data_IF_076704116524
#
_entry.id   IF_076704116524
#
_cell.length_a   1.000
_cell.length_b   1.000
_cell.length_c   1.000
_cell.angle_alpha   90.00
_cell.angle_beta   90.00
_cell.angle_gamma   90.00
#
_symmetry.space_group_name_H-M   'P 1'
#
loop_
_entity.id
_entity.type
_entity.pdbx_description
1 polymer ?
#
# COMPACT_ATOMS: atom_id res chain seq x y z
N UNK A 1 -0.51 -10.69 -17.98
CA UNK A 1 -1.10 -9.54 -19.62
C UNK A 1 -2.17 -8.73 -19.07
N UNK A 2 -1.81 -7.84 -18.23
CA UNK A 2 -3.15 -6.86 -18.16
C UNK A 2 -3.25 -6.28 -19.06
N UNK A 3 -4.81 -6.34 -19.51
CA UNK A 3 -5.50 -5.83 -20.65
C UNK A 3 -5.53 -4.26 -20.36
N UNK A 4 -4.67 -3.58 -21.33
CA UNK A 4 -4.98 -2.23 -21.26
C UNK A 4 -6.33 -1.73 -20.98
N UNK A 5 -6.88 -1.07 -20.49
CA UNK A 5 -8.36 0.00 -20.53
C UNK A 5 -7.97 1.59 -20.96
N UNK A 6 -8.76 1.53 -21.66
CA UNK A 6 -8.30 2.49 -23.18
C UNK A 6 -9.19 3.81 -22.04
N UNK A 7 -8.20 4.76 -22.66
CA UNK A 7 -8.70 5.90 -22.13
C UNK A 7 -10.12 6.33 -22.32
N UNK A 8 -11.01 5.85 -23.13
CA UNK A 8 -12.41 6.55 -23.30
C UNK A 8 -13.18 5.46 -22.35
N UNK A 9 -13.02 4.73 -21.87
CA UNK A 9 -13.85 4.25 -20.37
C UNK A 9 -14.02 4.58 -19.06
N UNK A 10 -12.93 5.26 -18.76
CA UNK A 10 -12.71 6.14 -17.53
C UNK A 10 -13.10 7.87 -17.92
N UNK A 11 -13.46 8.23 -18.96
CA UNK A 11 -14.10 9.48 -19.28
C UNK A 11 -15.38 9.45 -19.12
N UNK A 12 -16.35 8.56 -19.50
CA UNK A 12 -17.82 7.89 -19.04
C UNK A 12 -17.77 7.80 -17.43
N UNK A 13 -17.17 7.32 -16.84
CA UNK A 13 -17.08 7.15 -15.86
C UNK A 13 -17.15 8.20 -14.56
N UNK A 14 -16.25 9.25 -15.05
CA UNK A 14 -15.52 10.15 -14.25
C UNK A 14 -17.09 11.54 -14.69
N UNK A 15 -17.32 11.24 -16.24
CA UNK A 15 -18.67 12.09 -16.10
C UNK A 15 -19.75 11.72 -15.37
N UNK A 16 -20.05 10.79 -15.22
CA UNK A 16 -20.99 10.05 -14.25
C UNK A 16 -21.40 10.33 -12.96
N UNK A 17 -19.87 10.56 -11.96
CA UNK A 17 -19.18 10.68 -10.96
C UNK A 17 -19.70 12.50 -10.63
N UNK A 18 -19.12 13.00 -11.84
CA UNK A 18 -19.41 14.47 -12.00
C UNK A 18 -20.63 14.92 -12.14
N UNK A 19 -21.30 14.84 -12.71
CA UNK A 19 -22.64 15.24 -12.93
C UNK A 19 -23.61 15.03 -11.13
N UNK A 20 -22.93 13.98 -10.69
CA UNK A 20 -24.08 14.31 -9.25
C UNK A 20 -22.98 15.16 -7.87
N UNK A 21 -21.91 15.16 -8.01
CA UNK A 21 -20.83 15.43 -6.86
C UNK A 21 -20.23 16.58 -7.06
N UNK A 22 -19.82 17.31 -8.25
CA UNK A 22 -18.95 18.00 -8.82
C UNK A 22 -19.21 18.98 -9.87
N UNK A 23 -18.88 20.33 -9.46
CA UNK A 23 -18.72 21.46 -10.85
C UNK A 23 -18.12 20.94 -11.59
N UNK A 24 -18.61 21.09 -13.32
CA UNK A 24 -17.84 21.20 -14.19
C UNK A 24 -16.51 21.50 -14.30
N UNK A 25 -16.11 22.70 -13.76
CA UNK A 25 -14.69 23.13 -13.50
C UNK A 25 -14.11 22.45 -12.89
N UNK A 26 -14.42 21.48 -11.31
CA UNK A 26 -13.90 20.66 -10.74
C UNK A 26 -13.51 19.29 -11.39
N UNK A 27 -14.15 18.85 -12.20
CA UNK A 27 -14.30 17.67 -12.99
C UNK A 27 -13.36 17.56 -13.99
N UNK A 28 -13.59 19.10 -14.50
CA UNK A 28 -12.11 19.38 -15.85
C UNK A 28 -10.62 19.73 -15.32
N UNK A 29 -10.75 20.28 -14.17
CA UNK A 29 -9.50 20.11 -12.94
C UNK A 29 -9.18 18.75 -13.12
N UNK A 30 -10.08 17.69 -12.67
CA UNK A 30 -9.65 16.17 -12.07
C UNK A 30 -9.14 15.85 -12.84
N UNK A 31 -9.67 15.60 -14.02
CA UNK A 31 -9.37 14.94 -14.99
C UNK A 31 -7.84 15.58 -15.65
N UNK A 32 -8.04 16.51 -15.80
CA UNK A 32 -6.92 17.36 -16.00
C UNK A 32 -5.06 16.57 -15.17
N UNK A 33 -5.61 16.86 -13.73
CA UNK A 33 -4.59 16.30 -12.75
C UNK A 33 -4.53 14.54 -12.09
N UNK A 34 -5.17 14.04 -13.03
CA UNK A 34 -5.72 12.88 -12.83
C UNK A 34 -4.54 11.52 -13.13
N UNK A 35 -3.29 11.79 -12.44
CA UNK A 35 -2.41 11.21 -13.17
C UNK A 35 -1.97 10.05 -11.87
N UNK A 36 -2.39 8.48 -12.26
CA UNK A 36 -2.48 7.50 -11.75
C UNK A 36 -0.63 7.15 -11.42
N UNK A 37 -0.10 6.92 -10.20
CA UNK A 37 1.31 6.63 -9.82
C UNK A 37 1.04 5.48 -9.22
N UNK A 38 2.11 4.60 -9.02
CA UNK A 38 2.32 3.16 -8.57
C UNK A 38 3.62 3.50 -7.81
N UNK A 39 3.84 2.63 -6.64
CA UNK A 39 4.42 2.51 -5.62
C UNK A 39 4.71 0.84 -5.39
N UNK A 40 5.91 0.82 -5.17
CA UNK A 40 6.01 -0.81 -3.97
C UNK A 40 7.01 -0.86 -2.73
N UNK A 41 6.44 -1.52 -2.05
CA UNK A 41 6.64 -1.68 -0.72
C UNK A 41 8.07 -2.51 -0.41
N UNK A 42 9.67 -2.52 -1.18
CA UNK A 42 10.45 -3.82 -1.17
C UNK A 42 10.32 -3.74 0.36
N UNK A 43 10.61 -5.86 -0.12
CA UNK A 43 10.45 -6.63 1.67
C UNK A 43 9.37 -6.62 2.53
N UNK A 44 8.23 -6.11 2.30
CA UNK A 44 6.95 -5.97 3.10
C UNK A 44 6.78 -6.79 4.32
N UNK A 45 6.78 -7.74 4.04
CA UNK A 45 6.83 -8.81 5.37
C UNK A 45 7.74 -8.21 5.90
N UNK A 46 8.83 -8.59 5.96
CA UNK A 46 10.29 -8.19 6.44
C UNK A 46 9.85 -6.45 7.18
N UNK A 47 10.03 -5.88 6.83
CA UNK A 47 9.53 -4.32 7.22
C UNK A 47 9.09 -4.54 8.54
N UNK A 48 7.78 -5.46 8.71
CA UNK A 48 6.55 -5.19 9.71
C UNK A 48 7.42 -6.19 10.82
N UNK A 49 7.40 -5.16 11.96
CA UNK A 49 7.38 -6.02 13.45
C UNK A 49 6.99 -7.39 13.54
N UNK A 50 7.97 -7.84 14.83
CA UNK A 50 6.69 -9.31 15.08
C UNK A 50 6.21 -9.33 15.66
N UNK A 51 4.46 -9.41 15.75
CA UNK A 51 3.33 -9.08 16.44
C UNK A 51 3.14 -9.76 17.90
N UNK A 52 3.48 -8.86 18.77
CA UNK A 52 3.57 -8.78 20.79
C UNK A 52 2.53 -10.27 21.10
N UNK A 53 1.34 -10.17 20.13
CA UNK A 53 0.22 -12.05 20.62
C UNK A 53 1.07 -13.00 19.96
N UNK A 54 1.88 -12.69 18.58
CA UNK A 54 2.48 -14.09 17.88
C UNK A 54 2.99 -14.85 18.63
N UNK A 55 3.12 -16.35 18.71
CA UNK A 55 3.88 -17.35 19.31
C UNK A 55 5.21 -16.94 18.32
N UNK A 56 6.40 -17.12 19.18
CA UNK A 56 7.83 -17.56 18.83
C UNK A 56 7.72 -18.58 17.96
N UNK A 57 8.59 -18.38 16.13
CA UNK A 57 8.20 -19.47 15.46
C UNK A 57 9.88 -19.48 15.52
N UNK A 58 10.47 -20.68 15.26
CA UNK A 58 11.79 -21.21 14.85
C UNK A 58 12.10 -21.79 14.06
N UNK A 59 12.77 -21.78 12.86
CA UNK A 59 13.15 -22.20 12.00
C UNK A 59 14.33 -23.32 11.59
N UNK A 60 14.39 -24.63 11.24
CA UNK A 60 15.40 -24.89 11.01
C UNK A 60 16.31 -24.31 9.71
N UNK A 61 17.95 -24.30 9.91
CA UNK A 61 18.66 -23.37 9.78
C UNK A 61 18.68 -24.58 7.97
N UNK A 62 18.93 -24.22 7.11
CA UNK A 62 19.26 -25.16 5.80
C UNK A 62 21.16 -25.53 6.41
N UNK A 63 20.78 -26.97 6.07
CA UNK A 63 22.52 -27.57 5.84
C UNK A 63 23.32 -27.16 4.77
N UNK A 64 24.16 -26.07 5.32
CA UNK A 64 25.17 -25.78 4.31
C UNK A 64 25.89 -26.02 4.33
N UNK A 65 26.63 -27.33 4.86
CA UNK A 65 27.71 -28.04 4.78
C UNK A 65 27.07 -29.98 4.79
N UNK A 66 27.08 -30.51 3.80
CA UNK A 66 26.51 -31.81 4.36
C UNK A 66 27.59 -32.77 4.88
N UNK A 67 28.52 -32.36 5.73
CA UNK A 67 29.61 -33.31 5.99
C UNK A 67 28.71 -32.99 7.67
N UNK A 68 28.59 -31.94 7.92
CA UNK A 68 28.11 -31.84 9.35
C UNK A 68 26.81 -32.40 9.85
N UNK A 69 26.61 -32.95 10.85
CA UNK A 69 25.39 -33.41 11.30
C UNK A 69 24.21 -32.90 11.86
N UNK A 70 23.00 -33.01 11.35
CA UNK A 70 22.37 -32.32 11.49
C UNK A 70 21.65 -31.00 12.48
N UNK A 71 21.53 -30.64 11.97
CA UNK A 71 21.39 -29.07 12.77
C UNK A 71 21.02 -28.92 14.33
N UNK A 72 21.87 -28.46 15.47
CA UNK A 72 21.94 -28.29 16.75
C UNK A 72 21.59 -26.99 16.75
N UNK A 73 21.00 -26.21 15.52
CA UNK A 73 21.18 -25.09 15.83
C UNK A 73 19.58 -24.56 14.99
N UNK A 74 18.82 -23.78 16.03
CA UNK A 74 17.43 -23.15 15.29
C UNK A 74 17.58 -21.27 15.36
N UNK A 75 17.00 -20.95 13.71
CA UNK A 75 16.97 -19.40 14.02
C UNK A 75 16.01 -19.27 14.92
N UNK A 76 15.86 -18.18 15.46
CA UNK A 76 14.46 -17.54 16.00
C UNK A 76 13.63 -16.39 15.14
N UNK A 77 12.77 -16.37 14.77
CA UNK A 77 12.06 -15.73 14.12
C UNK A 77 12.12 -14.29 14.47
N UNK A 78 12.72 -13.04 14.18
CA UNK A 78 12.52 -11.77 14.28
C UNK A 78 11.44 -10.69 13.54
N UNK A 79 11.48 -11.07 12.36
CA UNK A 79 10.60 -11.08 11.31
C UNK A 79 9.15 -12.01 10.52
N UNK A 80 8.33 -11.33 9.80
CA UNK A 80 7.66 -12.32 9.38
C UNK A 80 8.63 -12.42 7.86
N UNK A 81 8.20 -13.87 7.35
CA UNK A 81 9.04 -14.20 5.93
C UNK A 81 7.60 -14.20 5.05
N UNK A 82 7.59 -14.41 4.06
CA UNK A 82 7.18 -14.83 2.08
C UNK A 82 6.80 -16.39 2.88
N UNK A 83 5.81 -16.62 2.91
CA UNK A 83 5.08 -18.15 3.17
C UNK A 83 4.89 -18.93 4.12
N UNK A 84 4.95 -17.30 5.15
CA UNK A 84 4.06 -17.88 6.52
C UNK A 84 3.16 -17.28 6.60
N UNK A 85 1.84 -18.18 7.13
CA UNK A 85 0.38 -17.65 6.95
C UNK A 85 0.01 -16.57 7.17
N UNK A 86 0.33 -15.82 8.54
CA UNK A 86 -0.09 -14.39 9.34
C UNK A 86 0.60 -13.52 8.31
N UNK A 87 2.22 -13.72 7.51
CA UNK A 87 2.89 -12.25 7.41
C UNK A 87 1.99 -11.07 5.90
N UNK A 88 1.02 -11.50 5.27
CA UNK A 88 0.21 -10.41 4.84
C UNK A 88 -0.39 -9.70 6.12
N UNK A 89 -1.26 -10.76 7.25
CA UNK A 89 -2.19 -10.09 7.63
C UNK A 89 -1.61 -9.13 8.59
N UNK A 90 -0.42 -9.45 9.50
CA UNK A 90 0.80 -8.75 10.28
C UNK A 90 1.09 -7.15 9.36
N UNK A 91 1.20 -7.13 8.17
CA UNK A 91 2.16 -6.39 7.11
C UNK A 91 1.24 -5.28 6.46
N UNK A 92 -0.06 -6.22 6.68
CA UNK A 92 -1.33 -4.76 6.62
C UNK A 92 -1.66 -4.41 7.70
N UNK A 93 -1.72 -4.75 9.01
CA UNK A 93 -1.75 -3.91 10.25
C UNK A 93 -0.47 -2.89 10.20
N UNK A 94 0.57 -3.31 10.05
CA UNK A 94 1.76 -2.27 9.79
C UNK A 94 1.53 -1.44 9.31
N UNK A 95 1.30 -1.89 8.03
CA UNK A 95 1.28 -0.63 6.76
C UNK A 95 -0.32 0.05 7.74
N UNK A 96 -1.44 0.01 7.72
CA UNK A 96 -2.32 0.73 8.41
C UNK A 96 -2.01 1.24 9.07
N UNK A 97 -1.34 1.38 10.03
CA UNK A 97 -0.94 2.26 11.34
C UNK A 97 0.21 2.77 10.99
N UNK A 98 0.87 2.80 9.97
CA UNK A 98 2.15 3.59 8.98
C UNK A 98 0.96 4.83 8.79
N UNK A 99 0.52 4.63 7.51
CA UNK A 99 -0.63 5.71 6.74
C UNK A 99 -1.24 6.38 8.08
N UNK A 100 -1.90 5.86 8.46
CA UNK A 100 -2.65 6.38 9.86
C UNK A 100 -1.61 7.52 10.76
N UNK A 101 -0.68 7.12 11.50
CA UNK A 101 0.14 7.59 12.14
C UNK A 101 1.09 8.99 11.24
N UNK A 102 1.75 8.32 10.35
CA UNK A 102 2.62 9.30 9.45
C UNK A 102 1.72 10.12 8.64
N UNK A 103 0.46 9.65 7.80
CA UNK A 103 0.23 10.60 6.82
C UNK A 103 -1.80 10.82 7.08
N UNK A 104 -1.98 10.54 8.66
CA UNK A 104 -2.95 10.57 8.75
C UNK A 104 -4.13 10.13 7.69
N UNK A 105 -4.24 9.25 7.48
CA UNK A 105 -4.76 8.08 6.56
C UNK A 105 -6.06 7.79 7.01
N UNK A 106 -7.07 8.31 6.38
CA UNK A 106 -8.31 7.31 6.80
C UNK A 106 -8.90 6.12 5.90
N UNK A 107 -8.81 5.15 5.65
CA UNK A 107 -9.30 3.92 5.27
C UNK A 107 -11.07 4.43 4.66
N UNK A 108 -11.37 4.57 3.45
CA UNK A 108 -12.70 4.47 3.08
C UNK A 108 -14.07 3.39 3.70
N UNK A 109 -15.09 3.50 3.79
CA UNK A 109 -16.14 2.90 4.27
C UNK A 109 -16.32 1.85 3.62
N UNK A 110 -16.14 1.87 1.94
CA UNK A 110 -16.26 1.01 1.39
C UNK A 110 -15.67 -0.42 1.26
N UNK A 111 -14.48 0.34 1.03
CA UNK A 111 -12.74 -0.54 1.21
C UNK A 111 -11.85 -0.52 1.92
N UNK A 112 -11.48 -0.87 3.05
CA UNK A 112 -10.45 -0.77 3.73
C UNK A 112 -9.29 -0.66 3.19
N UNK A 113 -8.91 -1.35 2.45
CA UNK A 113 -7.77 -1.22 1.34
C UNK A 113 -7.64 0.02 0.96
N UNK A 114 -8.25 0.54 0.88
CA UNK A 114 -8.16 2.44 0.06
C UNK A 114 -8.55 3.07 1.08
N UNK A 115 -7.64 4.40 1.66
CA UNK A 115 -7.20 5.37 2.01
C UNK A 115 -7.36 6.83 0.89
N UNK A 116 -7.62 7.70 2.22
CA UNK A 116 -7.99 9.36 2.00
C UNK A 116 -6.80 9.58 2.43
N UNK A 117 -6.21 10.50 2.06
CA UNK A 117 -5.22 11.50 2.92
C UNK A 117 -5.30 13.09 2.56
N UNK A 118 -5.62 13.62 3.96
CA UNK A 118 -6.53 15.56 3.26
C UNK A 118 -5.23 15.94 3.60
N UNK A 119 -4.34 17.15 2.96
CA UNK A 119 -3.27 17.59 3.14
C UNK A 119 -3.55 19.22 2.90
N UNK A 120 -2.56 20.26 2.92
CA UNK A 120 -2.88 21.62 2.98
C UNK A 120 -3.07 21.70 1.20
N UNK A 121 -2.48 21.01 0.33
CA UNK A 121 -2.56 21.25 -0.87
C UNK A 121 -3.63 20.35 -1.85
N UNK A 122 -4.35 19.63 -0.75
CA UNK A 122 -5.21 18.80 -1.77
C UNK A 122 -5.44 17.14 -1.19
N UNK A 123 -6.11 16.50 -2.06
CA UNK A 123 -6.36 14.93 -1.51
C UNK A 123 -5.85 14.06 -2.08
N UNK A 124 -4.89 12.79 -1.18
CA UNK A 124 -4.45 11.83 -2.18
C UNK A 124 -5.33 10.84 -1.35
N UNK A 125 -6.09 9.79 -2.49
CA UNK A 125 -6.09 9.04 -2.53
C UNK A 125 -5.37 7.60 -3.04
N UNK A 126 -5.19 6.62 -2.23
CA UNK A 126 -4.42 5.65 -2.57
C UNK A 126 -5.35 4.45 -2.57
N UNK A 127 -4.81 3.23 -3.03
CA UNK A 127 -5.69 1.72 -2.58
C UNK A 127 -4.00 0.98 -2.60
N UNK A 128 -4.10 0.20 -1.52
CA UNK A 128 -3.28 -1.03 -0.87
C UNK A 128 -3.69 -2.63 -1.73
N UNK A 129 -1.85 -2.77 -2.27
CA UNK A 129 -2.54 -4.55 -2.63
C UNK A 129 -1.36 -5.17 -2.21
N UNK A 130 -1.78 -6.10 -0.99
CA UNK A 130 -0.20 -6.13 -0.15
C UNK A 130 0.98 -5.31 -0.26
N UNK A 131 2.28 -5.55 -1.29
CA UNK A 131 3.27 -4.65 -1.22
C UNK A 131 2.98 -3.39 -2.22
N UNK A 132 2.04 -3.64 -3.25
CA UNK A 132 1.80 -2.53 -4.30
C UNK A 132 0.79 -1.47 -3.49
N UNK A 133 1.33 -0.08 -4.48
CA UNK A 133 0.51 0.86 -4.22
C UNK A 133 -0.05 1.51 -4.90
N UNK A 134 -1.23 2.24 -5.42
CA UNK A 134 -1.77 2.96 -6.53
C UNK A 134 -2.26 4.06 -5.29
N UNK A 135 -1.86 5.37 -6.47
CA UNK A 135 -2.60 6.53 -5.84
C UNK A 135 -2.53 7.64 -6.98
N UNK A 136 -3.10 8.51 -6.34
CA UNK A 136 -3.34 10.04 -7.38
C UNK A 136 -3.68 11.01 -6.68
N UNK A 137 -3.53 12.28 -6.86
CA UNK A 137 -3.91 13.40 -5.85
C UNK A 137 -5.13 14.18 -6.60
N UNK A 138 -5.73 15.37 -6.39
CA UNK A 138 -6.21 16.04 -6.87
C UNK A 138 -5.58 17.59 -7.46
N UNK A 139 -4.20 17.58 -7.15
CA UNK A 139 -3.59 18.53 -7.38
C UNK A 139 -2.18 18.38 -7.54
N UNK A 140 -1.24 19.17 -8.64
CA UNK A 140 0.02 18.66 -9.24
C UNK A 140 0.87 18.70 -7.87
N UNK A 141 0.66 19.80 -6.60
CA UNK A 141 0.99 20.48 -5.47
C UNK A 141 1.40 19.27 -4.45
N UNK A 142 0.11 18.76 -4.11
CA UNK A 142 -0.14 17.43 -3.26
C UNK A 142 0.50 16.66 -3.61
N UNK A 143 0.63 15.77 -5.47
CA UNK A 143 1.15 15.19 -5.65
C UNK A 143 3.03 15.70 -5.57
N UNK A 144 3.13 16.59 -5.47
CA UNK A 144 4.61 16.84 -5.51
C UNK A 144 5.30 16.81 -4.23
N UNK A 145 4.28 17.23 -3.38
CA UNK A 145 4.93 16.73 -1.74
C UNK A 145 4.67 15.87 -1.56
N UNK A 146 3.05 14.97 -1.45
CA UNK A 146 3.25 13.29 -1.12
C UNK A 146 4.41 12.44 -1.76
N UNK A 147 5.14 12.67 -2.71
CA UNK A 147 6.36 12.15 -3.24
C UNK A 147 7.71 12.19 -2.78
N UNK A 148 7.31 13.91 -1.99
CA UNK A 148 8.52 13.83 -1.13
C UNK A 148 8.54 13.76 0.51
N UNK A 149 7.12 13.09 0.50
CA UNK A 149 7.35 12.04 2.02
C UNK A 149 7.09 10.99 1.75
N UNK A 150 7.43 9.94 0.78
CA UNK A 150 7.21 8.49 0.59
C UNK A 150 8.77 8.03 0.85
N UNK A 151 9.99 9.36 0.60
CA UNK A 151 11.56 8.79 0.96
C UNK A 151 11.75 9.10 2.40
#
# INVERSE_FOLDING_TARGET
MLAGFSTGEWGSYVEDLTKKWLSRQDALNLASCFKLHTSDISQAFVVADWPIDHPDIYMELPNLDPKQSKNQYVAHMQRMLYGLKDAGRNFERYLDRVLRTRFGAKPTVVDRSVYKIEMSEGIIMLGVFVDDIIWFGTTPDVVARFKSELH
#
